data_IF_400557956977
#
_entry.id   IF_400557956977
#
_cell.length_a   1.000
_cell.length_b   1.000
_cell.length_c   1.000
_cell.angle_alpha   90.00
_cell.angle_beta   90.00
_cell.angle_gamma   90.00
#
_symmetry.space_group_name_H-M   'P 1'
#
loop_
_entity.id
_entity.type
_entity.pdbx_description
1 polymer ?
#
# COMPACT_ATOMS: atom_id res chain seq x y z
N UNK A 1 19.18 2.23 21.95
CA UNK A 1 19.78 3.19 21.14
C UNK A 1 19.65 4.67 21.40
N UNK A 2 20.66 5.17 21.02
CA UNK A 2 20.54 6.72 21.97
C UNK A 2 19.53 7.33 20.55
N UNK A 3 18.89 8.42 21.51
CA UNK A 3 18.07 9.32 19.96
C UNK A 3 18.84 10.20 19.72
N UNK A 4 20.30 10.44 19.69
CA UNK A 4 20.93 11.08 19.12
C UNK A 4 21.33 10.22 17.59
N UNK A 5 21.35 9.39 17.73
CA UNK A 5 22.17 8.02 16.49
C UNK A 5 20.82 7.61 15.40
N UNK A 6 19.69 8.11 16.43
CA UNK A 6 18.43 7.59 15.22
C UNK A 6 18.24 9.21 14.10
N UNK A 7 18.39 10.33 15.25
CA UNK A 7 18.41 11.38 14.40
C UNK A 7 19.21 12.23 13.61
N UNK A 8 20.60 11.54 13.67
CA UNK A 8 21.60 11.73 12.90
C UNK A 8 21.32 10.62 11.64
N UNK A 9 21.08 9.17 12.07
CA UNK A 9 20.48 8.26 11.35
C UNK A 9 19.62 8.86 10.02
N UNK A 10 18.81 9.45 9.68
CA UNK A 10 17.80 10.05 9.63
C UNK A 10 18.19 11.05 8.63
N UNK A 11 18.99 11.60 8.72
CA UNK A 11 20.03 12.98 8.04
C UNK A 11 21.08 11.62 6.81
N UNK A 12 22.41 11.18 7.74
CA UNK A 12 22.91 10.30 6.86
C UNK A 12 21.99 9.23 5.43
N UNK A 13 20.73 8.58 5.97
CA UNK A 13 20.49 7.73 5.30
C UNK A 13 20.02 8.50 3.89
N UNK A 14 20.20 9.84 3.74
CA UNK A 14 19.64 10.66 2.47
C UNK A 14 20.93 11.20 1.90
N UNK A 15 22.11 11.10 2.66
CA UNK A 15 23.45 11.81 2.17
C UNK A 15 24.11 10.46 0.69
N UNK A 16 24.81 10.71 -0.40
CA UNK A 16 25.47 10.12 -0.96
C UNK A 16 26.87 10.55 -0.79
N UNK A 17 27.80 9.30 -1.80
CA UNK A 17 29.16 9.16 -1.83
C UNK A 17 29.26 11.01 -2.25
N UNK A 18 30.57 11.37 -1.59
CA UNK A 18 30.58 13.00 -1.84
C UNK A 18 30.10 14.05 -1.40
N UNK A 19 28.72 13.79 -0.76
CA UNK A 19 28.27 14.74 0.01
C UNK A 19 28.49 15.09 1.11
N UNK A 20 28.56 16.80 1.24
CA UNK A 20 29.07 16.95 2.19
C UNK A 20 28.51 17.33 3.15
N UNK A 21 28.81 16.25 4.84
CA UNK A 21 28.14 16.15 6.33
C UNK A 21 28.20 17.32 6.91
N UNK A 22 26.95 17.24 7.09
CA UNK A 22 26.73 18.59 8.11
C UNK A 22 27.73 18.29 9.35
N UNK A 23 27.99 19.55 9.74
CA UNK A 23 29.10 20.07 10.97
C UNK A 23 28.25 19.44 11.95
N UNK A 24 29.29 19.48 13.44
CA UNK A 24 28.72 19.31 14.53
C UNK A 24 27.83 20.34 14.85
N UNK A 25 27.65 21.46 14.93
CA UNK A 25 27.28 22.67 15.08
C UNK A 25 25.95 22.97 14.47
N UNK A 26 25.87 22.60 13.25
CA UNK A 26 24.87 22.21 12.53
C UNK A 26 23.65 21.00 12.98
N UNK A 27 24.24 20.11 13.24
CA UNK A 27 23.15 18.70 13.79
C UNK A 27 23.01 19.37 15.28
N UNK A 28 23.60 20.02 16.30
CA UNK A 28 23.30 20.68 17.06
C UNK A 28 21.92 21.50 17.68
N UNK A 29 22.24 22.42 16.25
CA UNK A 29 21.01 23.59 16.56
C UNK A 29 20.08 23.10 15.37
N UNK A 30 20.06 21.85 14.48
CA UNK A 30 19.06 21.40 13.81
C UNK A 30 18.11 20.36 15.01
N UNK A 31 18.58 19.70 15.75
CA UNK A 31 18.35 18.34 17.04
C UNK A 31 18.22 19.06 18.31
N UNK A 32 18.11 20.25 18.32
CA UNK A 32 19.09 20.80 19.71
C UNK A 32 19.58 19.99 20.80
N UNK A 33 20.97 19.26 19.90
CA UNK A 33 21.65 18.23 21.01
C UNK A 33 23.06 18.77 21.51
N UNK A 34 23.22 18.59 22.44
CA UNK A 34 24.98 18.79 22.99
C UNK A 34 25.63 18.17 22.08
N UNK A 35 26.86 19.23 22.05
CA UNK A 35 28.20 18.85 21.17
C UNK A 35 28.76 17.36 21.52
N UNK A 36 28.37 16.82 22.89
CA UNK A 36 29.34 15.65 23.08
C UNK A 36 28.20 14.43 22.33
N UNK A 37 27.03 14.45 22.56
CA UNK A 37 25.78 13.39 22.02
C UNK A 37 26.12 13.58 20.50
N UNK A 38 26.39 14.61 19.23
CA UNK A 38 26.69 14.50 18.35
C UNK A 38 27.90 14.04 17.94
N UNK A 39 29.05 13.99 18.45
CA UNK A 39 30.20 13.93 18.49
C UNK A 39 30.46 12.25 18.90
N UNK A 40 29.11 11.53 19.64
CA UNK A 40 29.63 10.37 20.25
C UNK A 40 28.63 9.41 19.05
N UNK A 41 27.72 9.83 18.63
CA UNK A 41 26.97 9.68 17.49
C UNK A 41 27.79 9.11 16.14
N UNK A 42 28.46 10.60 15.87
CA UNK A 42 29.61 10.17 14.51
C UNK A 42 30.50 9.51 14.74
N UNK A 43 31.22 9.57 15.80
CA UNK A 43 31.98 7.88 16.18
C UNK A 43 31.54 7.08 16.15
N UNK A 44 30.13 6.77 16.68
CA UNK A 44 29.52 5.75 16.24
C UNK A 44 29.25 4.79 15.22
N UNK A 45 29.03 5.70 14.24
CA UNK A 45 28.64 5.50 12.48
C UNK A 45 30.13 4.94 12.20
N UNK A 46 31.10 6.10 12.38
CA UNK A 46 32.77 5.50 11.50
C UNK A 46 33.25 4.49 12.27
N UNK A 47 32.98 4.15 13.64
CA UNK A 47 33.44 2.94 14.11
C UNK A 47 32.70 1.31 13.50
N UNK A 48 31.84 1.87 13.46
CA UNK A 48 30.67 0.25 13.09
C UNK A 48 30.88 0.33 11.68
N UNK A 49 31.75 1.32 10.71
CA UNK A 49 31.63 1.34 9.37
C UNK A 49 30.33 1.49 8.62
N UNK A 50 29.63 1.88 9.76
CA UNK A 50 28.50 3.01 8.98
C UNK A 50 28.20 3.88 7.69
N UNK A 51 29.48 4.79 8.20
CA UNK A 51 30.14 5.81 7.07
C UNK A 51 31.34 5.91 6.84
N UNK A 52 32.59 6.42 6.06
CA UNK A 52 33.24 7.33 5.80
C UNK A 52 33.56 8.10 5.32
N UNK A 53 34.42 8.65 6.17
CA UNK A 53 34.52 10.31 5.85
C UNK A 53 35.94 10.98 5.85
N UNK A 54 36.16 11.74 4.52
CA UNK A 54 37.24 12.52 4.71
C UNK A 54 37.42 14.06 5.28
N UNK A 55 38.59 14.52 5.94
CA UNK A 55 38.22 16.30 6.35
C UNK A 55 39.18 16.72 5.23
N UNK A 56 38.27 17.74 4.80
CA UNK A 56 39.08 18.91 3.95
C UNK A 56 39.01 20.23 4.23
N UNK A 57 39.32 20.05 5.63
CA UNK A 57 39.71 21.75 6.37
C UNK A 57 38.96 22.32 6.07
N UNK A 58 39.21 23.48 5.42
CA UNK A 58 37.66 24.68 5.73
C UNK A 58 36.71 24.05 4.70
N UNK A 59 36.56 23.33 3.49
CA UNK A 59 35.94 22.69 2.85
C UNK A 59 34.85 21.85 3.52
N UNK A 60 35.06 21.23 4.99
CA UNK A 60 34.41 20.54 5.54
C UNK A 60 34.48 19.52 5.40
N UNK A 61 33.61 18.52 6.26
CA UNK A 61 33.78 16.79 5.69
C UNK A 61 33.12 16.29 4.96
N UNK A 62 33.41 15.54 4.30
CA UNK A 62 32.85 14.92 3.08
C UNK A 62 32.67 13.16 3.18
N UNK A 63 31.51 12.67 2.72
CA UNK A 63 31.14 11.56 2.75
C UNK A 63 31.73 10.36 1.76
N UNK A 64 33.04 9.59 2.12
CA UNK A 64 33.42 8.37 1.37
C UNK A 64 33.11 7.54 1.09
N UNK A 65 32.02 6.80 2.21
CA UNK A 65 31.24 5.47 2.03
C UNK A 65 30.01 5.73 3.01
N UNK A 66 28.99 4.70 2.65
CA UNK A 66 28.04 4.98 3.18
C UNK A 66 27.25 4.15 3.41
N UNK A 67 26.89 3.19 4.14
CA UNK A 67 26.16 1.67 4.20
C UNK A 67 24.77 2.26 4.85
N UNK A 68 23.98 2.32 3.57
CA UNK A 68 22.63 2.51 3.60
C UNK A 68 21.37 1.45 4.42
N UNK A 69 22.25 0.47 4.14
CA UNK A 69 20.96 -0.75 4.68
C UNK A 69 21.47 -0.98 6.67
N UNK A 70 22.87 -0.67 6.84
CA UNK A 70 22.86 -0.21 8.10
C UNK A 70 22.22 0.64 9.14
N UNK A 71 22.23 1.60 8.00
CA UNK A 71 21.61 2.90 8.47
C UNK A 71 19.71 3.04 8.43
N UNK A 72 19.66 2.15 7.14
CA UNK A 72 17.93 1.46 7.33
C UNK A 72 17.62 0.78 8.58
N UNK A 73 18.63 -0.26 9.00
CA UNK A 73 18.55 -0.97 10.40
C UNK A 73 17.89 -0.01 11.42
N UNK A 74 19.03 0.74 11.70
CA UNK A 74 18.72 1.89 12.86
C UNK A 74 17.61 2.94 12.55
N UNK A 75 17.21 2.90 12.27
CA UNK A 75 16.05 3.53 11.52
C UNK A 75 14.43 2.65 11.64
N UNK A 76 14.67 1.63 11.09
CA UNK A 76 13.41 0.56 11.85
C UNK A 76 13.38 -0.90 11.92
N UNK A 77 14.34 -0.83 12.53
CA UNK A 77 14.54 -2.06 13.48
C UNK A 77 14.19 -3.08 13.24
N UNK A 78 14.77 -3.77 11.70
CA UNK A 78 14.10 -4.35 10.42
C UNK A 78 12.99 -4.64 10.81
N UNK A 79 11.96 -4.26 10.89
CA UNK A 79 10.37 -4.44 10.78
C UNK A 79 10.00 -3.26 9.78
N UNK A 80 9.11 -3.78 9.14
CA UNK A 80 8.09 -3.23 8.88
C UNK A 80 6.66 -3.40 8.53
N UNK A 81 5.28 -2.72 8.39
CA UNK A 81 4.14 -2.78 9.04
C UNK A 81 3.37 -2.22 7.76
N UNK A 82 2.38 -2.90 6.90
CA UNK A 82 1.65 -2.89 5.97
C UNK A 82 0.09 -2.84 6.60
N UNK A 83 -0.77 -2.53 5.77
CA UNK A 83 -2.05 -3.00 5.83
C UNK A 83 -2.36 -3.03 4.09
N UNK A 84 -3.15 -3.93 4.09
CA UNK A 84 -3.95 -4.59 2.89
C UNK A 84 -5.54 -5.48 3.01
N UNK A 85 -6.10 -5.21 1.39
CA UNK A 85 -7.26 -6.21 1.71
C UNK A 85 -7.33 -7.52 1.90
N UNK A 86 -7.95 -7.95 2.61
CA UNK A 86 -8.07 -9.31 3.04
C UNK A 86 -7.65 -9.85 1.19
N UNK A 87 -6.96 -10.84 1.02
CA UNK A 87 -6.13 -11.81 -0.07
C UNK A 87 -7.13 -13.14 -0.69
N UNK A 88 -8.67 -12.00 -0.98
CA UNK A 88 -9.70 -13.13 -1.44
C UNK A 88 -9.28 -13.09 -2.79
N UNK A 89 -8.29 -13.16 -3.55
CA UNK A 89 -8.28 -12.98 -5.14
C UNK A 89 -6.93 -13.78 -5.19
N UNK A 90 -6.78 -14.65 -6.35
CA UNK A 90 -5.04 -15.13 -6.48
C UNK A 90 -4.11 -13.72 -6.60
N UNK A 91 -4.93 -12.27 -7.43
CA UNK A 91 -4.14 -11.20 -7.88
C UNK A 91 -4.04 -10.38 -6.41
N UNK A 92 -4.78 -10.54 -5.29
CA UNK A 92 -4.11 -10.52 -4.12
C UNK A 92 -2.83 -11.26 -3.53
N UNK A 93 -3.00 -12.25 -3.54
CA UNK A 93 -2.12 -13.30 -3.19
C UNK A 93 -1.13 -12.93 -3.56
N UNK A 94 -1.28 -13.21 -4.49
CA UNK A 94 0.47 -12.81 -5.85
C UNK A 94 1.19 -11.28 -5.70
N UNK A 95 0.12 -10.73 -5.10
CA UNK A 95 0.75 -9.01 -4.70
C UNK A 95 1.71 -9.28 -3.49
N UNK A 96 0.95 -9.82 -2.12
CA UNK A 96 1.07 -10.28 -0.70
C UNK A 96 2.44 -11.07 -1.10
N UNK A 97 2.31 -12.29 -2.04
CA UNK A 97 3.45 -12.80 -2.02
C UNK A 97 5.11 -12.04 -2.82
N UNK A 98 4.79 -11.51 -3.20
CA UNK A 98 5.26 -10.37 -3.91
C UNK A 98 6.17 -9.71 -3.12
N UNK A 99 5.24 -9.15 -2.59
CA UNK A 99 6.22 -8.35 -1.24
C UNK A 99 6.81 -9.08 -0.17
N UNK A 100 6.35 -10.07 0.34
CA UNK A 100 6.67 -10.54 1.57
C UNK A 100 8.19 -10.98 0.99
N UNK A 101 8.95 -11.63 -0.62
CA UNK A 101 9.49 -12.28 -1.26
C UNK A 101 10.98 -11.04 -1.61
N UNK A 102 10.51 -9.40 -1.45
CA UNK A 102 11.07 -8.33 -1.61
C UNK A 102 11.63 -8.09 -0.69
N UNK A 103 10.77 -7.88 0.31
CA UNK A 103 11.02 -7.57 2.06
C UNK A 103 12.24 -8.33 2.36
N UNK A 104 11.90 -9.76 2.28
CA UNK A 104 12.92 -10.92 2.69
C UNK A 104 14.23 -10.63 1.91
N UNK A 105 13.76 -10.55 0.91
CA UNK A 105 15.51 -10.23 0.26
C UNK A 105 16.39 -9.32 0.62
N UNK A 106 15.45 -8.12 1.14
CA UNK A 106 16.13 -6.65 1.45
C UNK A 106 16.68 -6.63 3.29
N UNK A 107 16.36 -8.22 3.67
CA UNK A 107 16.83 -7.99 5.07
C UNK A 107 15.82 -6.98 6.21
N UNK A 108 14.43 -7.56 6.05
CA UNK A 108 12.98 -6.58 6.20
C UNK A 108 12.37 -7.98 6.73
N UNK A 109 11.69 -7.58 7.77
CA UNK A 109 11.08 -8.59 8.59
C UNK A 109 9.25 -7.44 7.78
N UNK A 110 8.70 -7.73 6.87
CA UNK A 110 7.33 -7.54 6.64
C UNK A 110 6.34 -7.72 7.71
N UNK A 111 5.48 -7.28 8.38
CA UNK A 111 3.95 -7.56 8.72
C UNK A 111 2.99 -6.88 8.09
N UNK A 112 1.84 -8.03 7.65
CA UNK A 112 0.96 -7.24 6.72
C UNK A 112 -0.33 -7.53 7.89
N UNK A 113 -1.39 -6.18 7.83
CA UNK A 113 -2.50 -6.84 8.89
C UNK A 113 -3.56 -6.96 7.57
N UNK A 114 -4.56 -7.13 7.37
CA UNK A 114 -5.97 -7.30 6.83
C UNK A 114 -6.49 -6.66 7.11
N UNK A 115 -6.73 -5.09 6.44
CA UNK A 115 -8.15 -4.60 7.27
C UNK A 115 -9.06 -4.07 5.88
N UNK A 116 -10.18 -4.37 6.32
CA UNK A 116 -11.47 -4.21 5.88
C UNK A 116 -12.33 -3.06 5.13
N UNK A 117 -12.13 -1.91 4.18
CA UNK A 117 -12.31 -0.95 4.28
C UNK A 117 -10.99 -0.03 3.92
N UNK A 118 -11.26 0.82 2.60
CA UNK A 118 -10.24 1.66 2.14
C UNK A 118 -9.67 2.78 3.30
N UNK A 119 -10.90 3.65 3.90
CA UNK A 119 -10.88 4.76 4.79
C UNK A 119 -10.54 4.00 5.80
N UNK A 120 -10.51 2.71 6.82
CA UNK A 120 -9.49 2.65 7.80
C UNK A 120 -8.00 2.09 7.61
N UNK A 121 -7.99 1.71 6.66
CA UNK A 121 -6.14 1.25 6.28
C UNK A 121 -6.00 2.51 5.97
N UNK A 122 -6.59 3.87 5.80
CA UNK A 122 -5.93 5.06 5.75
C UNK A 122 -5.60 5.67 7.34
N UNK A 123 -6.38 5.38 7.75
CA UNK A 123 -6.66 6.00 9.35
C UNK A 123 -5.56 5.44 9.83
N UNK A 124 -5.21 4.02 9.79
CA UNK A 124 -4.36 2.85 10.66
C UNK A 124 -3.25 3.93 10.02
N UNK A 125 -2.91 4.37 8.20
CA UNK A 125 -1.72 4.64 8.62
C UNK A 125 -1.44 5.95 8.85
N UNK A 126 -2.48 6.85 9.18
CA UNK A 126 -2.08 8.27 9.28
C UNK A 126 -2.24 7.87 11.40
N UNK A 127 -2.33 7.20 11.33
CA UNK A 127 -1.89 6.88 13.01
C UNK A 127 -1.20 6.48 13.47
N UNK A 128 -0.05 5.71 12.96
CA UNK A 128 1.02 5.45 12.94
C UNK A 128 0.95 4.42 13.53
N UNK A 129 0.25 3.08 13.52
CA UNK A 129 -0.07 2.17 13.06
C UNK A 129 0.35 1.52 12.25
N UNK A 130 0.53 1.57 11.22
CA UNK A 130 1.31 1.34 10.31
C UNK A 130 2.34 2.15 9.38
N UNK A 131 3.35 1.55 8.91
CA UNK A 131 3.90 2.32 8.12
C UNK A 131 3.37 2.76 6.58
N UNK A 132 2.80 1.56 5.69
CA UNK A 132 2.51 1.86 4.58
C UNK A 132 0.76 1.47 4.17
N UNK A 133 0.40 1.43 3.32
CA UNK A 133 -1.35 0.89 2.76
C UNK A 133 -1.51 0.56 1.55
N UNK A 134 -2.15 -0.55 1.33
CA UNK A 134 -2.78 -0.79 -0.35
C UNK A 134 -3.86 -0.53 -0.34
N UNK A 135 -4.16 0.64 -1.23
CA UNK A 135 -5.46 0.82 -1.93
C UNK A 135 -5.31 0.60 -3.61
N UNK A 136 -6.48 0.51 -4.05
CA UNK A 136 -6.87 1.19 -5.09
C UNK A 136 -6.87 2.75 -5.73
N UNK A 137 -6.50 3.28 -6.66
CA UNK A 137 -5.83 4.30 -7.12
C UNK A 137 -6.75 5.32 -6.98
N UNK A 138 -7.91 4.76 -7.26
CA UNK A 138 -9.33 5.45 -6.90
C UNK A 138 -9.20 5.89 -5.31
N UNK A 139 -9.53 5.49 -4.59
CA UNK A 139 -9.73 5.17 -2.75
C UNK A 139 -8.30 6.04 -2.33
N UNK A 140 -7.13 5.92 -3.41
CA UNK A 140 -6.38 6.87 -2.26
C UNK A 140 -5.98 8.39 -2.95
N UNK A 141 -6.34 8.56 -4.39
CA UNK A 141 -6.53 10.37 -4.90
C UNK A 141 -7.89 10.83 -3.98
N UNK A 142 -9.30 9.95 -3.90
CA UNK A 142 -10.41 10.41 -3.00
C UNK A 142 -10.01 10.75 -1.54
N UNK A 143 -9.23 9.94 -0.91
CA UNK A 143 -8.48 10.53 0.45
C UNK A 143 -7.53 11.52 0.40
N UNK A 144 -7.05 11.21 -0.51
CA UNK A 144 -5.77 12.51 -0.88
C UNK A 144 -6.56 14.14 -0.71
N UNK A 145 -7.81 14.19 -1.97
CA UNK A 145 -8.63 15.26 -2.33
C UNK A 145 -9.59 15.38 -0.75
N UNK A 146 -9.68 14.48 -0.02
CA UNK A 146 -10.68 14.80 1.51
C UNK A 146 -9.20 15.23 2.42
N UNK A 147 -8.06 15.86 1.69
CA UNK A 147 -6.96 16.65 2.56
C UNK A 147 -6.45 15.48 3.59
N UNK A 148 -6.75 14.10 3.59
CA UNK A 148 -6.13 13.56 4.45
C UNK A 148 -4.44 13.58 4.27
N UNK A 149 -3.40 13.87 4.87
CA UNK A 149 -1.99 13.92 4.95
C UNK A 149 -1.36 12.48 4.71
N UNK A 150 -1.48 11.67 3.46
CA UNK A 150 -1.31 11.02 2.88
C UNK A 150 -0.48 11.20 1.44
N UNK A 151 0.21 10.33 0.96
CA UNK A 151 0.85 10.21 -0.42
C UNK A 151 0.78 9.20 -0.89
N UNK A 152 0.91 8.84 -2.34
CA UNK A 152 1.13 7.42 -2.93
C UNK A 152 2.45 7.27 -3.57
N UNK A 153 3.16 6.52 -3.11
CA UNK A 153 4.66 5.84 -3.01
C UNK A 153 4.38 5.18 -4.30
N UNK A 154 3.99 4.35 -4.96
CA UNK A 154 3.95 3.91 -6.15
C UNK A 154 2.91 2.99 -6.27
N UNK A 155 2.40 3.31 -7.89
CA UNK A 155 1.26 2.86 -8.38
C UNK A 155 1.83 1.58 -9.23
N UNK A 156 1.18 0.39 -9.27
CA UNK A 156 1.25 -0.62 -10.12
C UNK A 156 0.58 -0.53 -11.50
N UNK A 157 0.00 0.09 -11.78
CA UNK A 157 -0.66 0.11 -13.09
C UNK A 157 -1.90 -0.28 -13.02
N UNK A 158 -2.62 -0.46 -14.50
CA UNK A 158 -3.91 -1.32 -14.23
C UNK A 158 -4.01 -3.07 -14.41
N UNK A 159 -5.37 -3.26 -13.66
CA UNK A 159 -5.23 -4.50 -13.41
C UNK A 159 -4.94 -5.23 -12.36
N UNK A 160 -3.83 -4.58 -11.71
CA UNK A 160 -2.87 -4.86 -10.52
C UNK A 160 -4.18 -4.60 -9.14
N UNK A 161 -4.90 -4.26 -8.70
CA UNK A 161 -5.34 -4.65 -7.65
C UNK A 161 -6.92 -5.10 -8.01
N UNK A 162 -7.59 -5.65 -9.18
CA UNK A 162 -8.16 -6.38 -9.46
C UNK A 162 -8.58 -6.35 -11.30
N UNK A 163 -8.71 -7.91 -11.83
CA UNK A 163 -8.92 -7.37 -13.51
C UNK A 163 -9.70 -6.65 -13.60
N UNK A 164 -11.35 -6.62 -13.26
CA UNK A 164 -12.81 -5.78 -13.30
C UNK A 164 -13.80 -5.68 -12.54
N UNK A 165 -14.58 -5.17 -12.64
CA UNK A 165 -16.15 -4.80 -11.75
C UNK A 165 -17.04 -5.49 -12.44
N UNK A 166 -17.73 -6.23 -11.91
CA UNK A 166 -18.99 -7.34 -12.77
C UNK A 166 -20.27 -6.64 -11.76
N UNK A 167 -21.49 -6.52 -12.86
CA UNK A 167 -22.27 -6.33 -12.34
C UNK A 167 -23.37 -8.20 -12.16
N UNK A 168 -23.40 -8.66 -10.81
CA UNK A 168 -23.53 -10.33 -10.67
C UNK A 168 -25.04 -9.80 -10.38
N UNK A 169 -25.97 -10.77 -10.97
CA UNK A 169 -27.38 -10.84 -10.66
C UNK A 169 -27.74 -12.53 -9.89
N UNK A 170 -28.89 -12.29 -9.44
CA UNK A 170 -29.18 -13.58 -8.64
C UNK A 170 -29.71 -14.61 -9.78
N UNK A 171 -30.02 -15.73 -9.84
CA UNK A 171 -29.93 -16.72 -10.86
C UNK A 171 -30.92 -16.66 -11.12
N UNK A 172 -32.59 -16.50 -10.87
CA UNK A 172 -33.59 -16.27 -11.52
C UNK A 172 -33.78 -14.57 -11.96
N UNK A 173 -32.71 -13.86 -12.07
CA UNK A 173 -32.30 -12.76 -12.69
C UNK A 173 -31.48 -12.56 -13.78
N UNK A 174 -32.30 -11.98 -14.86
CA UNK A 174 -31.21 -11.94 -16.37
C UNK A 174 -31.39 -10.26 -16.70
N UNK A 175 -32.17 -9.82 -16.47
CA UNK A 175 -31.84 -8.42 -16.33
C UNK A 175 -32.29 -7.36 -15.36
N UNK A 176 -32.02 -6.15 -15.12
CA UNK A 176 -32.06 -5.57 -13.99
C UNK A 176 -33.57 -5.02 -14.70
N UNK A 177 -33.95 -4.56 -12.91
CA UNK A 177 -35.72 -4.22 -13.37
C UNK A 177 -36.05 -2.70 -12.05
N UNK A 178 -37.52 -2.23 -12.24
CA UNK A 178 -37.70 -1.00 -11.16
C UNK A 178 -37.71 -1.93 -9.92
N UNK A 179 -36.87 -1.22 -9.04
CA UNK A 179 -37.30 -1.47 -7.45
C UNK A 179 -36.47 -2.40 -6.91
N UNK A 180 -35.40 -3.50 -7.83
CA UNK A 180 -34.87 -4.39 -7.35
C UNK A 180 -33.89 -4.33 -5.64
N UNK A 181 -33.47 -5.01 -5.69
CA UNK A 181 -32.49 -4.80 -4.26
C UNK A 181 -31.27 -4.98 -4.82
N UNK A 182 -30.60 -3.74 -4.66
CA UNK A 182 -29.03 -3.47 -5.05
C UNK A 182 -27.85 -3.74 -3.77
N UNK A 183 -26.88 -4.73 -3.51
CA UNK A 183 -26.33 -4.64 -2.33
C UNK A 183 -24.84 -3.91 -2.32
N UNK A 184 -24.58 -3.14 -1.46
CA UNK A 184 -23.89 -1.82 -0.41
C UNK A 184 -23.01 -1.80 -0.06
N UNK A 185 -21.76 -1.96 -0.14
CA UNK A 185 -20.88 -1.85 1.13
C UNK A 185 -20.40 -0.23 1.31
N UNK A 186 -20.71 0.11 2.44
CA UNK A 186 -20.02 1.59 2.66
C UNK A 186 -19.11 1.53 3.72
N UNK A 187 -17.79 0.38 3.81
CA UNK A 187 -16.92 0.48 3.80
C UNK A 187 -16.11 0.76 2.63
N UNK A 188 -16.23 0.77 1.73
CA UNK A 188 -15.56 0.19 0.43
C UNK A 188 -15.80 1.66 -0.64
N UNK A 189 -15.11 2.44 -0.51
CA UNK A 189 -15.28 3.54 -1.31
C UNK A 189 -15.80 3.20 -2.89
N UNK A 190 -15.05 2.49 -3.98
CA UNK A 190 -15.11 1.65 -4.65
C UNK A 190 -16.48 1.18 -5.20
N UNK A 191 -16.94 0.44 -4.01
CA UNK A 191 -17.98 -0.37 -4.22
C UNK A 191 -18.98 0.75 -3.89
N UNK A 192 -19.27 1.63 -3.10
CA UNK A 192 -20.35 2.70 -3.00
C UNK A 192 -20.18 3.63 -4.42
N UNK A 193 -19.15 4.08 -5.06
CA UNK A 193 -19.65 4.54 -6.07
C UNK A 193 -19.91 4.27 -7.54
N UNK A 194 -19.65 2.61 -7.66
CA UNK A 194 -20.06 1.76 -8.58
C UNK A 194 -21.41 1.45 -8.47
N UNK A 195 -22.11 1.06 -6.96
CA UNK A 195 -22.99 0.79 -7.14
C UNK A 195 -24.46 1.71 -6.89
N UNK A 196 -24.02 3.19 -6.61
CA UNK A 196 -24.67 3.96 -6.47
C UNK A 196 -24.95 4.42 -7.72
N UNK A 197 -23.54 4.61 -8.66
CA UNK A 197 -23.89 5.20 -10.55
C UNK A 197 -24.63 3.59 -10.89
N UNK A 198 -24.79 2.81 -10.58
CA UNK A 198 -25.04 1.80 -11.36
C UNK A 198 -27.01 1.66 -10.65
N UNK A 199 -27.28 2.39 -9.17
CA UNK A 199 -28.38 2.39 -8.93
C UNK A 199 -29.61 3.39 -9.53
N UNK A 200 -28.59 4.63 -10.09
CA UNK A 200 -29.14 5.86 -10.67
C UNK A 200 -30.23 5.67 -11.99
N UNK A 201 -29.46 4.74 -12.61
CA UNK A 201 -30.13 3.76 -13.99
C UNK A 201 -31.50 3.29 -13.66
N UNK A 202 -31.88 2.57 -12.55
CA UNK A 202 -32.61 1.47 -12.30
C UNK A 202 -33.43 1.61 -10.99
N UNK A 203 -33.26 2.65 -10.30
CA UNK A 203 -34.35 2.93 -9.17
C UNK A 203 -34.27 1.82 -8.26
N UNK A 204 -32.76 1.21 -8.36
CA UNK A 204 -32.86 -0.13 -7.42
C UNK A 204 -32.29 0.90 -5.95
N UNK A 205 -33.21 -0.21 -5.26
CA UNK A 205 -33.39 0.02 -3.13
C UNK A 205 -31.77 -0.43 -2.60
N UNK A 206 -31.13 0.14 -2.25
CA UNK A 206 -29.44 0.05 -2.02
C UNK A 206 -30.03 -1.12 -0.24
N UNK A 207 -29.70 -1.97 -0.06
CA UNK A 207 -29.38 -2.85 1.03
C UNK A 207 -28.15 -2.73 1.13
N UNK A 208 -27.64 -2.43 2.61
CA UNK A 208 -26.57 -2.59 3.81
C UNK A 208 -26.14 -4.46 3.12
N UNK A 209 -25.06 -4.29 2.35
CA UNK A 209 -24.48 -5.99 2.60
C UNK A 209 -23.11 -6.05 2.23
N UNK A 210 -22.26 -6.71 3.62
CA UNK A 210 -20.54 -6.74 3.34
C UNK A 210 -20.17 -7.03 2.29
N UNK A 211 -19.20 -6.41 1.44
CA UNK A 211 -18.51 -7.10 0.29
C UNK A 211 -18.36 -8.72 0.55
N UNK A 212 -17.79 -9.14 1.65
CA UNK A 212 -17.34 -10.59 1.44
C UNK A 212 -18.94 -11.62 1.72
N UNK A 213 -19.69 -11.10 1.76
CA UNK A 213 -21.28 -12.18 1.72
C UNK A 213 -21.95 -11.58 0.68
N UNK A 214 -21.83 -10.54 -0.25
CA UNK A 214 -22.64 -10.14 -1.58
C UNK A 214 -23.00 -11.65 -2.13
N UNK A 215 -22.41 -12.65 -2.52
CA UNK A 215 -22.21 -14.20 -3.25
C UNK A 215 -23.42 -15.32 -1.96
N UNK A 216 -23.64 -14.56 -1.03
CA UNK A 216 -24.40 -15.28 -0.37
C UNK A 216 -25.25 -14.69 -0.14
N UNK A 217 -25.67 -13.54 -0.30
CA UNK A 217 -26.45 -12.91 -0.09
C UNK A 217 -27.62 -12.78 -1.59
N UNK A 218 -27.18 -13.09 -2.39
CA UNK A 218 -28.19 -13.17 -3.72
C UNK A 218 -28.52 -14.44 -3.91
N UNK A 219 -27.68 -15.70 -3.21
CA UNK A 219 -28.15 -16.93 -3.25
C UNK A 219 -29.79 -17.31 -2.50
N UNK A 220 -29.29 -16.75 -1.11
CA UNK A 220 -30.35 -16.31 -0.12
C UNK A 220 -31.45 -15.32 -0.74
N UNK A 221 -31.56 -15.34 -1.80
CA UNK A 221 -32.78 -13.84 -2.37
C UNK A 221 -32.73 -12.69 -1.01
N UNK A 222 -31.65 -12.39 -0.34
CA UNK A 222 -31.51 -11.04 0.39
C UNK A 222 -31.29 -10.08 -0.11
N UNK A 223 -30.57 -9.91 -1.68
CA UNK A 223 -30.46 -8.83 -2.08
C UNK A 223 -30.94 -9.85 -3.88
N UNK A 224 -31.03 -8.81 -4.57
CA UNK A 224 -31.16 -9.34 -6.38
C UNK A 224 -30.15 -9.04 -7.52
N UNK A 225 -29.12 -8.28 -7.05
CA UNK A 225 -28.00 -7.79 -8.06
C UNK A 225 -26.60 -7.39 -6.86
N UNK A 226 -25.92 -7.50 -7.10
CA UNK A 226 -24.53 -6.78 -6.58
C UNK A 226 -23.41 -6.18 -7.20
N UNK A 227 -22.37 -5.44 -7.02
CA UNK A 227 -21.01 -5.19 -7.80
C UNK A 227 -20.26 -6.25 -7.23
N UNK A 228 -19.04 -6.47 -8.18
CA UNK A 228 -18.46 -7.56 -7.24
C UNK A 228 -16.88 -7.76 -7.89
N UNK A 229 -15.76 -7.93 -7.53
CA UNK A 229 -14.89 -8.49 -8.56
C UNK A 229 -14.85 -9.83 -9.18
N UNK A 230 -14.70 -9.59 -10.52
CA UNK A 230 -14.51 -10.88 -11.48
C UNK A 230 -13.10 -11.59 -11.17
N UNK A 231 -12.59 -11.57 -10.53
CA UNK A 231 -11.34 -12.23 -10.08
C UNK A 231 -11.48 -13.50 -8.98
N UNK A 232 -12.35 -12.95 -8.38
CA UNK A 232 -13.14 -13.76 -7.29
C UNK A 232 -13.94 -14.89 -7.85
N UNK A 233 -14.75 -14.76 -8.95
CA UNK A 233 -15.82 -15.23 -9.69
C UNK A 233 -14.98 -16.49 -10.45
N UNK A 234 -14.16 -15.93 -10.89
CA UNK A 234 -12.85 -16.77 -11.66
C UNK A 234 -12.69 -17.57 -10.72
N UNK A 235 -11.75 -17.48 -9.92
CA UNK A 235 -10.99 -17.89 -8.74
C UNK A 235 -12.11 -19.23 -7.75
N UNK A 236 -12.86 -18.79 -7.69
CA UNK A 236 -13.80 -19.65 -6.94
C UNK A 236 -14.95 -20.54 -7.61
N UNK A 237 -14.42 -20.26 -9.26
CA UNK A 237 -15.35 -21.26 -10.00
C UNK A 237 -17.16 -20.86 -9.83
N UNK A 238 -17.43 -19.45 -9.83
CA UNK A 238 -18.85 -19.27 -9.46
C UNK A 238 -19.58 -19.03 -10.66
N UNK A 239 -20.44 -20.61 -10.98
CA UNK A 239 -20.85 -20.45 -12.30
C UNK A 239 -22.82 -20.68 -12.05
N UNK A 240 -23.19 -20.80 -11.36
CA UNK A 240 -24.66 -20.83 -10.80
C UNK A 240 -25.19 -19.17 -11.00
N UNK A 241 -24.18 -17.90 -10.55
CA UNK A 241 -24.81 -16.84 -11.03
C UNK A 241 -24.39 -16.05 -12.33
N UNK A 242 -25.27 -14.97 -12.48
CA UNK A 242 -24.71 -14.36 -13.61
C UNK A 242 -24.33 -13.61 -13.74
N UNK A 243 -23.15 -12.68 -14.42
CA UNK A 243 -22.41 -11.54 -14.49
C UNK A 243 -22.77 -10.67 -15.97
N UNK A 244 -22.36 -9.34 -15.26
CA UNK A 244 -22.39 -8.67 -16.76
C UNK A 244 -20.82 -7.35 -16.48
N UNK A 245 -20.55 -7.29 -17.92
CA UNK A 245 -18.98 -6.23 -17.54
C UNK A 245 -19.60 -4.82 -17.35
N UNK A 246 -19.07 -4.33 -16.54
CA UNK A 246 -19.07 -2.79 -16.33
C UNK A 246 -18.05 -1.74 -17.51
N UNK A 247 -18.61 -1.04 -18.13
CA UNK A 247 -18.12 -0.49 -19.37
C UNK A 247 -17.04 0.46 -18.42
N UNK A 248 -15.84 0.36 -18.80
CA UNK A 248 -15.13 1.37 -18.08
C UNK A 248 -14.27 2.49 -18.22
N UNK A 249 -15.27 3.38 -17.57
CA UNK A 249 -15.02 4.88 -17.48
C UNK A 249 -13.64 4.86 -16.32
N UNK A 250 -12.80 6.33 -17.04
CA UNK A 250 -11.88 6.58 -16.09
C UNK A 250 -11.70 6.30 -14.65
N UNK A 251 -12.81 6.40 -13.87
CA UNK A 251 -13.00 6.57 -12.47
C UNK A 251 -12.85 4.79 -12.16
N UNK A 252 -13.58 3.99 -13.18
CA UNK A 252 -13.19 2.15 -12.72
C UNK A 252 -12.08 1.87 -13.68
N UNK A 253 -11.15 2.64 -14.28
CA UNK A 253 -10.09 2.27 -14.34
C UNK A 253 -8.94 2.25 -13.21
N UNK A 254 -9.13 3.67 -12.45
CA UNK A 254 -8.62 3.62 -11.11
C UNK A 254 -8.77 2.93 -10.29
N UNK A 255 -9.92 2.56 -10.04
CA UNK A 255 -10.42 1.15 -9.01
C UNK A 255 -9.57 0.02 -9.28
N UNK A 256 -8.92 -0.37 -10.88
CA UNK A 256 -8.26 -1.29 -10.99
C UNK A 256 -6.56 -0.94 -10.91
N UNK A 257 -6.39 0.24 -10.59
CA UNK A 257 -4.88 0.11 -10.51
C UNK A 257 -4.72 -0.03 -8.45
N UNK A 258 -3.55 -0.52 -8.67
CA UNK A 258 -3.01 -0.78 -6.97
C UNK A 258 -2.22 0.41 -6.71
N UNK A 259 -1.84 0.87 -5.30
CA UNK A 259 -1.12 1.87 -5.03
C UNK A 259 -0.60 1.34 -3.91
N UNK A 260 0.18 2.01 -3.04
CA UNK A 260 1.17 1.88 -1.71
C UNK A 260 0.90 3.57 -1.45
N UNK A 261 0.32 3.64 -0.05
CA UNK A 261 0.41 4.96 0.43
C UNK A 261 1.39 5.02 1.78
N UNK A 262 1.99 6.01 1.80
CA UNK A 262 1.97 6.41 3.57
C UNK A 262 2.04 7.94 3.85
N UNK A 263 2.24 7.97 5.17
CA UNK A 263 1.85 9.39 5.12
C UNK A 263 2.95 10.17 4.70
N UNK A 264 2.05 11.70 4.45
CA UNK A 264 2.63 12.23 3.54
C UNK A 264 4.35 13.39 3.83
N UNK A 265 4.25 13.43 5.18
CA UNK A 265 5.63 13.66 5.65
C UNK A 265 6.36 12.00 5.89
N UNK A 266 6.39 11.21 5.81
CA UNK A 266 7.50 10.20 6.53
C UNK A 266 8.22 9.71 5.00
N UNK A 267 8.72 10.64 4.70
CA UNK A 267 10.13 10.24 3.43
C UNK A 267 11.19 9.19 3.26
N UNK A 268 11.26 8.96 4.70
CA UNK A 268 12.04 7.71 5.14
C UNK A 268 11.32 6.33 4.87
N UNK A 269 10.00 5.82 5.04
CA UNK A 269 9.59 5.07 4.55
C UNK A 269 9.38 5.07 3.10
N UNK A 270 8.96 6.50 2.57
CA UNK A 270 8.74 6.28 0.66
C UNK A 270 9.65 6.12 0.44
N UNK A 271 11.23 6.44 0.74
CA UNK A 271 12.64 6.09 0.11
C UNK A 271 12.76 4.77 0.41
N UNK A 272 12.48 4.11 1.88
CA UNK A 272 12.79 2.42 2.28
C UNK A 272 11.63 1.95 0.70
N UNK A 273 10.06 1.78 0.76
CA UNK A 273 9.76 1.36 -0.45
C UNK A 273 9.87 1.59 -1.47
N UNK A 274 10.34 2.55 -1.75
CA UNK A 274 11.26 2.77 -3.32
C UNK A 274 12.49 2.12 -3.63
N UNK A 275 13.17 2.20 -2.32
CA UNK A 275 14.58 1.10 -2.57
C UNK A 275 13.77 -0.15 -2.96
N UNK A 276 13.27 -0.62 -2.00
CA UNK A 276 13.09 -2.20 -2.34
C UNK A 276 12.04 -3.32 -3.24
N UNK A 277 11.30 -2.06 -3.16
CA UNK A 277 10.29 -2.51 -4.18
C UNK A 277 10.66 -2.05 -5.61
N UNK A 278 10.63 -3.03 -6.17
CA UNK A 278 10.71 -3.36 -8.37
C UNK A 278 9.30 -3.47 -8.53
N UNK A 279 8.56 -2.27 -9.45
CA UNK A 279 7.31 -2.64 -9.85
C UNK A 279 7.07 -3.53 -10.79
N UNK A 280 7.84 -3.81 -11.86
CA UNK A 280 7.91 -4.83 -12.86
C UNK A 280 8.16 -6.27 -11.87
N UNK A 281 8.97 -6.15 -11.41
CA UNK A 281 9.34 -7.50 -10.63
C UNK A 281 8.08 -7.98 -9.52
N UNK A 282 7.10 -7.02 -9.12
CA UNK A 282 5.93 -7.45 -7.79
C UNK A 282 4.83 -7.59 -9.10
N UNK A 283 4.88 -7.60 -10.56
CA UNK A 283 3.71 -7.68 -11.48
C UNK A 283 4.20 -8.70 -12.11
N UNK A 284 5.09 -9.09 -12.50
CA UNK A 284 5.64 -10.91 -12.58
C UNK A 284 5.54 -11.83 -11.49
N UNK A 285 5.62 -11.63 -10.74
CA UNK A 285 5.18 -12.51 -9.47
C UNK A 285 4.20 -12.58 -8.91
N UNK A 286 3.15 -11.30 -8.96
CA UNK A 286 1.62 -11.75 -9.00
C UNK A 286 0.95 -12.25 -9.96
N UNK A 287 1.23 -12.28 -11.33
CA UNK A 287 0.87 -12.68 -12.58
C UNK A 287 1.38 -14.01 -12.80
N UNK A 288 2.83 -14.59 -12.13
CA UNK A 288 2.66 -15.92 -11.78
C UNK A 288 1.64 -16.65 -11.11
N UNK A 289 1.62 -16.27 -9.57
CA UNK A 289 0.59 -16.42 -8.99
C UNK A 289 -0.62 -16.57 -9.21
N UNK A 290 -1.23 -15.82 -10.04
CA UNK A 290 -2.54 -15.85 -10.79
C UNK A 290 -2.62 -16.85 -11.27
N UNK A 291 -1.48 -17.22 -12.17
CA UNK A 291 -1.43 -18.44 -13.44
C UNK A 291 -1.37 -19.73 -12.82
N UNK A 292 -1.09 -19.51 -11.56
CA UNK A 292 -0.58 -20.96 -11.04
C UNK A 292 1.07 -21.28 -11.25
N UNK A 293 1.83 -21.01 -11.74
CA UNK A 293 2.62 -21.13 -11.95
C UNK A 293 4.23 -21.19 -10.50
N UNK A 294 3.60 -20.22 -9.50
CA UNK A 294 4.27 -19.88 -8.46
C UNK A 294 2.89 -20.27 -7.14
N UNK A 295 3.44 -20.83 -5.98
CA UNK A 295 2.21 -21.00 -5.10
C UNK A 295 2.68 -19.84 -4.28
N UNK A 296 1.30 -19.36 -3.58
CA UNK A 296 1.26 -18.12 -2.59
C UNK A 296 1.91 -18.46 -1.57
N UNK A 297 2.89 -17.28 -0.77
CA UNK A 297 3.44 -17.78 0.39
C UNK A 297 3.47 -15.90 0.91
N UNK A 298 2.48 -15.40 1.85
CA UNK A 298 2.58 -14.60 2.53
C UNK A 298 1.70 -14.54 3.88
#
# INVERSE_FOLDING_TARGET
MGIAIQLLATDLYFYEVGDKISSISEFQSKYQLARGTVQNALAYFKENNIIQTESKGSQGTILTAVNKKQLRRLLTGNQLSGTMPLPYSKLYEGFATALYQRFQQNDIDLNMAYIRGSANRVEAVLDEKFDFGVLSRFAAEAAINDDNPIKIVLNFGSHTYLSKHVVVYRQSIEQPFDGMRIGIDYNSLDHVYLTQDFAKNTKAKEVFIPSNQLIYALRENQIDIGIWNYDEIVDKKIDDLYYHFIEPTEQIKKMAELVIICKKDNDMIESLIKEVIDVEDIISIQNKVKYGEITPRY
#
